data_IF_809856225159
#
_entry.id   IF_809856225159
#
_cell.length_a   1.000
_cell.length_b   1.000
_cell.length_c   1.000
_cell.angle_alpha   90.00
_cell.angle_beta   90.00
_cell.angle_gamma   90.00
#
_symmetry.space_group_name_H-M   'P 1'
#
loop_
_entity.id
_entity.type
_entity.pdbx_description
1 polymer ?
#
# COMPACT_ATOMS: atom_id res chain seq x y z
N UNK A 1 -12.56 22.59 26.47
CA UNK A 1 -11.74 21.11 26.61
C UNK A 1 -11.17 20.03 25.54
N UNK A 2 -10.22 19.96 25.31
CA UNK A 2 -9.89 19.01 24.23
C UNK A 2 -9.91 17.29 24.27
N UNK A 3 -10.96 16.65 23.93
CA UNK A 3 -11.68 15.53 24.04
C UNK A 3 -10.10 13.97 24.35
N UNK A 4 -10.60 13.48 25.31
CA UNK A 4 -8.52 12.81 24.80
C UNK A 4 -9.37 11.92 23.90
N UNK A 5 -8.18 12.01 22.90
CA UNK A 5 -7.89 10.68 21.58
C UNK A 5 -8.08 9.61 22.20
N UNK A 6 -9.13 8.53 21.81
CA UNK A 6 -9.63 7.36 22.15
C UNK A 6 -8.39 6.67 22.18
N UNK A 7 -7.77 5.98 23.10
CA UNK A 7 -6.54 4.92 22.66
C UNK A 7 -6.89 3.93 21.70
N UNK A 8 -6.80 3.95 20.78
CA UNK A 8 -6.42 2.72 19.52
C UNK A 8 -6.65 1.15 20.73
N UNK A 9 -7.42 1.20 20.60
CA UNK A 9 -7.85 -0.03 21.12
C UNK A 9 -7.07 -1.74 20.41
N UNK A 10 -5.80 -1.95 20.71
CA UNK A 10 -4.96 -3.07 20.71
C UNK A 10 -5.73 -4.20 19.66
N UNK A 11 -5.45 -4.49 18.99
CA UNK A 11 -6.42 -5.86 18.17
C UNK A 11 -5.89 -7.01 19.25
N UNK A 12 -5.06 -7.05 19.60
CA UNK A 12 -4.75 -8.47 20.54
C UNK A 12 -3.85 -9.05 19.64
N UNK A 13 -3.69 -8.99 18.46
CA UNK A 13 -3.40 -9.74 17.06
C UNK A 13 -2.16 -10.02 17.31
N UNK A 14 -1.19 -8.96 17.65
CA UNK A 14 0.10 -9.04 17.92
C UNK A 14 0.47 -8.48 19.33
N UNK A 15 1.18 -9.35 19.72
CA UNK A 15 1.66 -9.24 21.55
C UNK A 15 3.00 -8.60 21.94
N UNK A 16 3.09 -7.64 22.60
CA UNK A 16 3.88 -6.79 22.55
C UNK A 16 5.25 -7.27 23.04
N UNK A 17 5.54 -8.51 23.49
CA UNK A 17 6.69 -9.08 24.06
C UNK A 17 7.42 -10.01 22.82
N UNK A 18 6.10 -10.41 21.72
CA UNK A 18 7.25 -11.15 21.01
C UNK A 18 7.76 -10.02 19.78
N UNK A 19 6.90 -8.73 19.69
CA UNK A 19 7.70 -7.58 18.82
C UNK A 19 9.24 -7.54 19.33
N UNK A 20 8.66 -7.03 20.73
CA UNK A 20 10.09 -6.54 21.62
C UNK A 20 11.56 -7.36 21.37
N UNK A 21 10.73 -8.82 21.48
CA UNK A 21 11.91 -9.87 21.45
C UNK A 21 12.34 -10.21 19.91
N UNK A 22 11.48 -9.86 18.91
CA UNK A 22 12.10 -10.08 17.45
C UNK A 22 12.92 -8.72 17.28
N UNK A 23 12.65 -7.57 17.41
CA UNK A 23 13.36 -6.12 17.25
C UNK A 23 14.65 -6.66 17.86
N UNK A 24 15.11 -7.20 19.20
CA UNK A 24 15.96 -7.44 20.03
C UNK A 24 17.05 -8.55 19.00
N UNK A 25 16.14 -9.51 18.86
CA UNK A 25 16.85 -10.43 17.99
C UNK A 25 17.16 -9.90 16.20
N UNK A 26 16.65 -9.14 15.70
CA UNK A 26 17.05 -9.06 14.34
C UNK A 26 18.14 -7.60 14.65
N UNK A 27 17.77 -6.81 15.58
CA UNK A 27 18.78 -5.61 15.31
C UNK A 27 19.92 -5.72 16.53
N UNK A 28 19.70 -6.43 17.54
CA UNK A 28 20.86 -6.59 18.73
C UNK A 28 20.46 -5.69 19.70
N UNK A 29 19.45 -4.84 19.38
CA UNK A 29 19.30 -3.28 20.49
C UNK A 29 18.02 -3.17 21.55
N UNK A 30 18.55 -3.18 22.07
CA UNK A 30 17.06 -2.84 23.39
C UNK A 30 16.14 -1.82 22.65
N UNK A 31 14.77 -2.54 22.75
CA UNK A 31 13.79 -1.40 22.50
C UNK A 31 12.78 -0.94 23.42
N UNK A 32 12.49 0.41 23.51
CA UNK A 32 11.46 0.83 24.49
C UNK A 32 9.90 0.38 24.19
N UNK A 33 9.45 0.00 25.63
CA UNK A 33 8.39 0.04 25.55
C UNK A 33 6.75 1.20 25.08
N UNK A 34 7.42 2.29 24.90
CA UNK A 34 6.59 3.28 24.08
C UNK A 34 6.98 3.29 22.69
N UNK A 35 7.89 2.99 22.01
CA UNK A 35 7.93 2.59 20.18
C UNK A 35 7.80 1.41 20.53
N UNK A 36 7.77 0.36 20.60
CA UNK A 36 6.87 -0.94 20.57
C UNK A 36 4.99 -0.57 20.68
N UNK A 37 4.69 -0.03 21.67
CA UNK A 37 3.27 0.22 21.36
C UNK A 37 2.78 1.06 20.64
N UNK A 38 3.40 2.32 20.15
CA UNK A 38 4.00 2.58 19.01
C UNK A 38 3.74 2.26 17.65
N UNK A 39 4.65 1.57 17.50
CA UNK A 39 4.44 0.60 15.97
C UNK A 39 3.69 -0.31 16.34
N UNK A 40 2.88 -1.28 17.30
CA UNK A 40 1.76 -1.99 17.25
C UNK A 40 0.39 -1.27 16.54
N UNK A 41 0.51 -0.19 17.46
CA UNK A 41 -1.00 0.58 17.16
C UNK A 41 -1.01 1.06 15.93
N UNK A 42 -0.17 1.29 15.49
CA UNK A 42 0.21 1.88 13.68
C UNK A 42 0.23 0.73 12.91
N UNK A 43 0.73 -0.32 13.04
CA UNK A 43 0.23 -1.60 12.72
C UNK A 43 -1.22 -2.57 12.80
N UNK A 44 -1.67 -1.98 13.94
CA UNK A 44 -2.91 -3.10 14.27
C UNK A 44 -4.42 -1.65 13.79
N UNK A 45 -4.11 -0.47 13.46
CA UNK A 45 -4.71 0.44 12.59
C UNK A 45 -5.02 -0.13 10.84
N UNK A 46 -3.33 -0.53 10.60
CA UNK A 46 -3.69 -1.12 9.06
C UNK A 46 -4.37 -2.87 9.22
N UNK A 47 -4.26 -3.40 10.20
CA UNK A 47 -4.95 -4.66 9.73
C UNK A 47 -6.49 -4.26 10.16
N UNK A 48 -6.83 -3.83 10.59
CA UNK A 48 -8.23 -3.30 11.10
C UNK A 48 -8.82 -3.18 9.62
N UNK A 49 -8.03 -1.99 8.94
CA UNK A 49 -8.50 -1.33 7.45
C UNK A 49 -8.57 -2.31 6.78
N UNK A 50 -7.31 -3.21 6.36
CA UNK A 50 -7.39 -4.73 5.52
C UNK A 50 -8.36 -5.74 5.49
N UNK A 51 -8.61 -6.07 7.17
CA UNK A 51 -9.65 -6.92 7.81
C UNK A 51 -11.45 -6.02 6.85
N UNK A 52 -11.30 -5.19 7.10
CA UNK A 52 -12.39 -4.38 6.61
C UNK A 52 -13.20 -4.03 5.29
N UNK A 53 -11.55 -4.12 4.70
CA UNK A 53 -11.87 -3.73 3.35
C UNK A 53 -11.67 -5.54 2.52
N UNK A 54 -11.61 -6.83 2.76
CA UNK A 54 -11.35 -7.85 2.75
C UNK A 54 -12.69 -7.93 2.82
N UNK A 55 -13.36 -7.89 4.09
CA UNK A 55 -14.57 -8.30 4.31
C UNK A 55 -15.74 -7.86 3.31
N UNK A 56 -15.69 -6.62 3.06
CA UNK A 56 -16.24 -5.65 2.05
C UNK A 56 -16.41 -5.97 0.62
N UNK A 57 -14.92 -6.67 0.20
CA UNK A 57 -15.13 -7.42 -1.24
C UNK A 57 -15.55 -8.36 -1.35
N UNK A 58 -15.52 -9.52 -0.25
CA UNK A 58 -16.08 -10.70 -0.18
C UNK A 58 -17.73 -10.34 -0.05
N UNK A 59 -18.00 -9.79 0.57
CA UNK A 59 -19.11 -9.40 0.56
C UNK A 59 -19.93 -8.26 -0.55
N UNK A 60 -19.16 -7.95 -1.69
CA UNK A 60 -19.30 -7.36 -2.47
C UNK A 60 -19.80 -9.10 -3.71
N UNK A 61 -19.27 -9.73 -3.20
CA UNK A 61 -19.42 -11.32 -4.28
C UNK A 61 -20.50 -11.94 -3.50
N UNK A 62 -21.31 -11.62 -2.41
CA UNK A 62 -22.05 -12.28 -2.03
C UNK A 62 -21.74 -13.94 -1.13
N UNK A 63 -20.28 -13.46 -0.78
CA UNK A 63 -19.72 -14.65 -0.21
C UNK A 63 -19.40 -14.44 1.65
N UNK A 64 -19.12 -15.23 2.26
CA UNK A 64 -18.96 -15.04 3.56
C UNK A 64 -17.83 -15.63 4.24
N UNK A 65 -17.16 -15.94 3.33
CA UNK A 65 -15.65 -16.46 3.51
C UNK A 65 -15.04 -15.59 2.64
N UNK A 66 -14.02 -14.65 3.52
CA UNK A 66 -12.67 -13.84 2.89
C UNK A 66 -11.44 -14.75 2.08
N UNK A 67 -11.15 -15.04 0.93
CA UNK A 67 -10.35 -15.61 -0.06
C UNK A 67 -9.15 -15.04 0.25
N UNK A 68 -7.99 -15.64 -0.40
CA UNK A 68 -6.76 -14.93 -0.42
C UNK A 68 -6.59 -13.82 -1.51
N UNK A 69 -7.86 -13.51 -2.80
CA UNK A 69 -7.72 -12.70 -3.37
C UNK A 69 -8.08 -11.54 -2.58
N UNK A 70 -9.43 -11.17 -1.71
CA UNK A 70 -9.97 -10.34 -0.94
C UNK A 70 -8.48 -9.65 -0.24
N UNK A 71 -8.17 -10.52 0.29
CA UNK A 71 -6.80 -9.88 1.15
C UNK A 71 -6.14 -9.23 -0.12
N UNK A 72 -5.22 -9.77 -0.80
CA UNK A 72 -4.97 -9.61 -1.70
C UNK A 72 -4.67 -7.79 -2.86
N UNK A 73 -6.60 -7.87 -2.49
CA UNK A 73 -6.39 -6.69 -2.91
C UNK A 73 -6.42 -5.92 -2.37
N UNK A 74 -7.05 -5.87 -0.97
CA UNK A 74 -7.53 -4.96 0.51
C UNK A 74 -5.79 -4.51 0.84
N UNK A 75 -4.37 -5.78 0.61
CA UNK A 75 -3.21 -5.21 1.19
C UNK A 75 -2.86 -4.51 -0.05
N UNK A 76 -3.39 -4.19 -1.48
CA UNK A 76 -2.29 -3.74 -2.44
C UNK A 76 -3.01 -2.18 -2.32
N UNK A 77 -4.47 -2.04 -1.49
CA UNK A 77 -5.39 -0.52 -1.49
C UNK A 77 -4.62 0.08 -0.21
N UNK A 78 -4.50 -0.83 0.93
CA UNK A 78 -3.80 -0.22 2.14
C UNK A 78 -2.30 -0.40 2.28
N UNK A 79 -1.54 -0.98 1.53
CA UNK A 79 -0.11 -1.06 1.58
C UNK A 79 0.55 -0.54 0.98
N UNK A 80 0.65 -0.47 -0.55
CA UNK A 80 0.83 -0.51 -1.55
C UNK A 80 1.09 0.97 -2.09
N UNK A 81 -0.12 1.82 -1.89
CA UNK A 81 -0.28 3.02 -2.53
C UNK A 81 -0.18 4.10 -1.37
N UNK A 82 1.37 4.39 -1.13
CA UNK A 82 1.37 6.06 -0.64
C UNK A 82 1.37 7.04 -1.93
N UNK A 83 0.59 7.33 -2.32
CA UNK A 83 0.44 8.87 -2.98
C UNK A 83 0.90 10.17 -2.55
N UNK A 84 2.55 9.63 -2.88
CA UNK A 84 3.53 10.61 -2.69
C UNK A 84 3.60 11.85 -3.84
N UNK A 85 3.26 13.13 -2.76
CA UNK A 85 4.03 14.20 -3.81
C UNK A 85 4.98 14.06 -4.90
N UNK A 86 5.11 14.33 -5.84
CA UNK A 86 6.37 14.23 -6.41
C UNK A 86 7.43 14.61 -6.10
N UNK A 87 7.54 15.40 -5.23
CA UNK A 87 9.05 15.51 -4.55
C UNK A 87 9.56 14.59 -3.94
N UNK A 88 8.43 13.91 -3.25
CA UNK A 88 9.19 12.88 -2.21
C UNK A 88 9.03 11.37 -3.00
N UNK A 89 8.09 10.90 -4.41
CA UNK A 89 8.46 10.23 -5.54
C UNK A 89 10.15 10.12 -5.62
N UNK A 90 10.53 11.47 -5.83
CA UNK A 90 12.03 11.81 -6.42
C UNK A 90 12.65 11.44 -5.95
N UNK A 91 12.36 11.76 -4.67
CA UNK A 91 12.97 11.06 -3.09
C UNK A 91 13.42 9.75 -3.02
N UNK A 92 12.54 9.43 -3.17
CA UNK A 92 12.25 7.47 -2.91
C UNK A 92 13.50 6.65 -4.10
N UNK A 93 12.75 7.12 -5.31
CA UNK A 93 13.33 6.53 -6.15
C UNK A 93 15.08 6.99 -6.75
N UNK A 94 15.30 8.12 -5.91
CA UNK A 94 16.97 8.36 -6.06
C UNK A 94 17.63 7.72 -4.97
N UNK A 95 16.85 7.20 -4.21
CA UNK A 95 17.75 6.11 -3.26
C UNK A 95 17.99 4.53 -3.59
N UNK A 96 17.38 4.37 -4.78
CA UNK A 96 17.44 2.72 -5.13
C UNK A 96 19.06 3.04 -5.76
N UNK A 97 19.92 1.60 -5.76
CA UNK A 97 20.77 1.85 -7.00
C UNK A 97 20.55 1.84 -8.55
N UNK A 98 21.73 2.03 -9.05
CA UNK A 98 21.59 2.18 -10.84
C UNK A 98 20.87 1.55 -11.69
N UNK A 99 20.73 -0.32 -10.84
CA UNK A 99 20.49 -0.90 -11.67
C UNK A 99 18.48 -1.01 -11.38
N UNK A 100 18.18 -0.44 -10.59
CA UNK A 100 16.98 -0.79 -10.10
C UNK A 100 16.35 0.94 -10.76
N UNK A 101 17.12 1.84 -10.71
CA UNK A 101 16.39 3.04 -11.27
C UNK A 101 16.18 2.65 -13.07
N UNK A 102 17.20 2.28 -13.39
CA UNK A 102 17.35 1.82 -14.57
C UNK A 102 16.04 1.05 -15.11
N UNK A 103 15.48 -0.30 -14.07
CA UNK A 103 14.03 -0.48 -14.21
C UNK A 103 13.26 0.25 -13.93
N UNK A 104 12.83 0.99 -13.10
CA UNK A 104 12.16 1.83 -12.49
C UNK A 104 11.84 3.06 -14.14
N UNK A 105 12.98 3.65 -14.89
CA UNK A 105 13.04 4.07 -16.00
C UNK A 105 11.93 3.56 -17.25
N UNK A 106 12.53 2.20 -17.06
CA UNK A 106 11.92 1.28 -18.13
C UNK A 106 10.30 1.04 -17.91
N UNK A 107 10.06 0.85 -16.65
CA UNK A 107 8.38 0.57 -16.63
C UNK A 107 7.62 1.66 -16.49
N UNK A 108 8.44 2.81 -16.72
CA UNK A 108 8.11 4.77 -16.51
C UNK A 108 7.09 4.48 -18.53
N UNK A 109 8.53 4.06 -18.78
CA UNK A 109 8.37 4.07 -20.58
C UNK A 109 7.85 3.46 -20.80
N UNK A 110 7.56 1.96 -20.23
CA UNK A 110 6.36 0.80 -21.37
C UNK A 110 5.06 1.65 -21.03
N UNK A 111 5.09 2.23 -19.13
CA UNK A 111 3.37 2.60 -19.05
C UNK A 111 3.03 3.84 -19.98
N UNK A 112 3.97 4.52 -20.36
CA UNK A 112 3.55 5.99 -21.58
C UNK A 112 3.17 5.54 -22.62
N UNK A 113 4.54 4.09 -23.20
CA UNK A 113 3.53 4.06 -24.74
C UNK A 113 2.81 3.30 -24.32
N UNK A 114 2.31 2.14 -23.57
CA UNK A 114 1.10 1.85 -23.79
C UNK A 114 -0.47 2.84 -23.43
N UNK A 115 -0.20 3.54 -22.63
CA UNK A 115 -1.33 4.79 -22.82
C UNK A 115 -1.25 5.73 -23.39
N UNK A 116 -0.28 6.19 -24.23
CA UNK A 116 0.26 7.40 -25.47
C UNK A 116 -0.72 6.25 -26.91
N UNK A 117 -0.50 5.26 -26.92
CA UNK A 117 -0.81 4.21 -28.40
C UNK A 117 -2.37 4.14 -28.23
N UNK A 118 -2.81 4.49 -27.19
CA UNK A 118 -4.26 4.05 -26.83
C UNK A 118 -4.68 5.41 -27.26
N UNK A 119 -4.38 6.56 -27.05
CA UNK A 119 -4.94 7.68 -26.82
C UNK A 119 -4.65 8.03 -28.44
N UNK A 120 -4.10 7.72 -29.48
CA UNK A 120 -3.55 7.81 -30.60
C UNK A 120 -4.30 7.33 -31.86
N UNK A 121 -4.39 5.75 -31.15
CA UNK A 121 -5.04 4.81 -32.03
C UNK A 121 -6.91 5.08 -31.85
N UNK A 122 -7.40 6.08 -30.84
CA UNK A 122 -8.86 6.25 -30.60
C UNK A 122 -9.17 7.95 -31.84
N UNK A 123 -8.33 8.45 -32.18
CA UNK A 123 -8.03 9.64 -33.35
C UNK A 123 -8.25 9.59 -34.69
N UNK A 124 -7.61 8.32 -35.33
CA UNK A 124 -7.47 7.48 -36.49
C UNK A 124 -8.66 7.57 -37.31
N UNK A 125 -10.22 7.21 -36.33
CA UNK A 125 -11.60 7.33 -37.73
C UNK A 125 -11.78 8.54 -38.19
N UNK A 126 -10.77 9.20 -38.63
CA UNK A 126 -11.40 10.25 -39.79
C UNK A 126 -11.97 10.14 -40.49
N UNK A 127 -13.61 10.78 -40.61
CA UNK A 127 -14.86 10.33 -41.53
C UNK A 127 -14.17 10.04 -42.81
N UNK A 128 -14.50 9.48 -43.92
CA UNK A 128 -14.22 9.19 -45.46
C UNK A 128 -15.59 10.76 -45.88
N UNK A 129 -15.56 11.46 -46.84
CA UNK A 129 -16.35 12.09 -47.34
C UNK A 129 -17.59 11.51 -48.25
N UNK A 130 -18.47 11.59 -48.03
CA UNK A 130 -19.60 10.93 -49.30
C UNK A 130 -19.70 11.79 -50.57
N UNK A 131 -19.18 11.35 -51.94
CA UNK A 131 -19.07 11.97 -53.00
C UNK A 131 -20.66 11.19 -52.53
#
# INVERSE_FOLDING_TARGET
MKKPAAKAKLTGVIKENAVSQYIKKATGLRVRVDAVTKFMADFDAVIVAVVDEAKALAQAERRNTILKADVAAALEKHLRRKDLPWDETAKEVIKHNPTDLGKISKAVRDWIREHEEKATAAGGKKRKPKK
#
